data_IF_337276927270
#
_entry.id   IF_337276927270
#
_cell.length_a   1.000
_cell.length_b   1.000
_cell.length_c   1.000
_cell.angle_alpha   90.00
_cell.angle_beta   90.00
_cell.angle_gamma   90.00
#
_symmetry.space_group_name_H-M   'P 1'
#
loop_
_entity.id
_entity.type
_entity.pdbx_description
1 polymer ?
#
# COMPACT_ATOMS: atom_id res chain seq x y z
N UNK A 1 15.33 21.64 -11.58
CA UNK A 1 16.24 20.65 -10.96
C UNK A 1 16.16 20.84 -9.72
N UNK A 2 15.75 21.52 -8.46
CA UNK A 2 14.93 21.64 -7.50
C UNK A 2 14.21 20.63 -6.84
N UNK A 3 13.28 20.56 -7.37
CA UNK A 3 11.96 19.81 -7.32
C UNK A 3 11.98 18.40 -6.82
N UNK A 4 13.10 17.68 -7.82
CA UNK A 4 13.88 16.22 -7.38
C UNK A 4 14.36 15.96 -6.10
N UNK A 5 15.41 17.17 -6.13
CA UNK A 5 16.51 17.33 -4.86
C UNK A 5 15.95 17.58 -3.67
N UNK A 6 14.81 18.54 -3.30
CA UNK A 6 14.52 18.41 -2.10
C UNK A 6 12.92 18.90 -1.72
N UNK A 7 12.21 18.57 -2.88
CA UNK A 7 10.79 18.01 -2.61
C UNK A 7 10.61 16.41 -2.01
N UNK A 8 11.08 15.39 -2.58
CA UNK A 8 11.17 14.18 -2.63
C UNK A 8 11.46 13.80 -1.39
N UNK A 9 12.76 14.10 -0.99
CA UNK A 9 13.17 14.34 0.19
C UNK A 9 12.06 14.76 1.52
N UNK A 10 11.47 15.94 1.13
CA UNK A 10 10.77 16.46 2.24
C UNK A 10 8.97 15.80 2.23
N UNK A 11 8.92 15.33 1.25
CA UNK A 11 7.62 14.07 1.29
C UNK A 11 7.87 13.16 2.12
N UNK A 12 9.62 12.41 1.91
CA UNK A 12 10.15 11.01 2.85
C UNK A 12 10.26 11.09 3.46
N UNK A 13 10.00 12.59 4.31
CA UNK A 13 11.03 12.77 5.75
C UNK A 13 9.51 11.75 7.17
N UNK A 14 10.44 11.24 7.86
CA UNK A 14 10.05 10.46 8.90
C UNK A 14 9.83 11.57 10.13
N UNK A 15 10.64 12.51 10.08
CA UNK A 15 10.27 13.75 11.18
C UNK A 15 10.02 15.07 10.42
N UNK A 16 8.71 15.65 11.52
CA UNK A 16 9.01 17.33 11.15
C UNK A 16 9.98 18.04 11.03
N UNK A 17 10.97 18.29 11.74
CA UNK A 17 11.97 18.86 11.47
C UNK A 17 12.68 18.56 10.12
N UNK A 18 12.76 17.54 10.01
CA UNK A 18 13.60 17.33 8.80
C UNK A 18 13.08 17.78 7.42
N UNK A 19 11.43 17.73 7.18
CA UNK A 19 10.37 17.88 6.62
C UNK A 19 10.30 19.66 6.02
N UNK A 20 10.40 20.29 7.57
CA UNK A 20 10.51 21.42 7.73
C UNK A 20 11.60 22.08 7.34
N UNK A 21 12.98 21.43 7.49
CA UNK A 21 14.67 21.90 6.89
C UNK A 21 14.03 21.52 5.13
N UNK A 22 14.08 20.99 4.38
CA UNK A 22 13.35 20.37 3.25
C UNK A 22 12.71 21.66 2.56
N UNK A 23 11.50 22.34 3.08
CA UNK A 23 10.43 22.87 2.61
C UNK A 23 11.27 24.20 2.98
N UNK A 24 11.99 24.81 3.78
CA UNK A 24 12.52 25.74 3.96
C UNK A 24 13.35 26.00 2.88
N UNK A 25 14.66 25.12 2.18
CA UNK A 25 15.56 25.08 1.42
C UNK A 25 14.42 25.06 -0.09
N UNK A 26 13.65 24.53 0.11
CA UNK A 26 12.46 24.91 -1.21
C UNK A 26 12.03 26.60 -1.19
N UNK A 27 11.95 27.18 -0.02
CA UNK A 27 10.84 28.67 0.10
C UNK A 27 12.03 29.42 -0.28
N UNK A 28 13.50 28.80 0.13
CA UNK A 28 14.98 29.79 0.39
C UNK A 28 15.22 30.12 -1.45
N UNK A 29 14.95 29.02 -2.66
CA UNK A 29 14.84 29.03 -3.63
C UNK A 29 14.24 29.19 -4.74
N UNK A 30 12.83 28.86 -4.55
CA UNK A 30 11.19 28.73 -5.00
C UNK A 30 10.43 29.22 -3.97
N UNK A 31 9.98 30.38 -3.52
CA UNK A 31 8.82 30.85 -2.61
C UNK A 31 7.95 30.70 -3.38
N UNK A 32 7.74 30.85 -4.86
CA UNK A 32 6.51 30.44 -5.76
C UNK A 32 5.86 29.19 -5.32
N UNK A 33 7.20 28.39 -5.43
CA UNK A 33 6.57 26.88 -5.50
C UNK A 33 5.77 26.12 -4.05
N UNK A 34 6.24 27.14 -2.91
CA UNK A 34 5.39 26.93 -1.55
C UNK A 34 4.14 27.52 -1.58
N UNK A 35 3.73 28.92 -2.29
CA UNK A 35 2.26 29.35 -2.49
C UNK A 35 1.61 28.53 -3.60
N UNK A 36 2.07 27.99 -4.45
CA UNK A 36 1.88 26.96 -5.23
C UNK A 36 1.51 25.65 -4.22
N UNK A 37 2.28 24.76 -3.78
CA UNK A 37 1.97 23.51 -2.36
C UNK A 37 0.57 24.12 -1.76
N UNK A 38 0.56 25.45 -0.94
CA UNK A 38 -0.19 25.91 0.09
C UNK A 38 -1.65 26.10 -0.78
N UNK A 39 -1.74 26.81 -2.16
CA UNK A 39 -2.87 26.60 -3.09
C UNK A 39 -3.52 25.06 -3.46
N UNK A 40 -2.39 24.43 -3.77
CA UNK A 40 -3.43 23.48 -4.52
C UNK A 40 -3.32 21.94 -4.00
N UNK A 41 -2.63 22.14 -3.09
CA UNK A 41 -2.04 20.33 -1.89
C UNK A 41 -1.95 20.34 -0.65
N UNK A 42 -3.33 21.10 -0.13
CA UNK A 42 -3.44 21.43 1.15
C UNK A 42 -3.99 19.98 2.05
N UNK A 43 -3.99 18.88 1.34
CA UNK A 43 -3.77 17.47 1.56
C UNK A 43 -2.81 17.56 2.53
N UNK A 44 -2.60 16.13 3.17
CA UNK A 44 -1.51 15.27 3.54
C UNK A 44 -0.45 14.71 2.53
N UNK A 45 -0.16 15.30 2.16
CA UNK A 45 1.38 14.31 0.95
C UNK A 45 2.56 13.64 1.43
N UNK A 46 3.17 13.93 2.59
CA UNK A 46 4.14 14.03 3.52
C UNK A 46 4.25 12.74 4.36
N UNK A 47 5.22 11.97 4.71
CA UNK A 47 5.62 10.75 5.64
C UNK A 47 4.79 11.01 6.85
N UNK A 48 5.95 12.38 7.48
CA UNK A 48 5.41 12.25 8.88
C UNK A 48 4.65 13.76 8.94
N UNK A 49 3.59 13.55 8.30
CA UNK A 49 2.42 14.28 8.33
C UNK A 49 0.93 12.96 8.69
N UNK A 50 1.38 11.72 8.37
CA UNK A 50 0.42 10.59 8.62
C UNK A 50 0.91 9.65 10.05
N UNK A 51 -0.36 9.08 10.49
CA UNK A 51 -0.10 8.58 11.69
C UNK A 51 0.87 7.51 11.64
N UNK A 52 1.78 7.32 12.25
CA UNK A 52 2.69 5.83 12.61
C UNK A 52 2.07 4.60 12.72
N UNK A 53 0.96 4.36 12.76
CA UNK A 53 0.39 3.20 12.47
C UNK A 53 -0.34 2.94 11.00
N UNK A 54 0.09 3.84 9.97
CA UNK A 54 0.27 3.77 8.81
C UNK A 54 1.59 3.07 7.88
N UNK A 55 0.95 1.81 7.52
CA UNK A 55 2.19 0.95 6.89
C UNK A 55 2.00 1.25 5.66
N UNK A 56 1.90 2.15 4.63
CA UNK A 56 1.99 1.97 3.75
C UNK A 56 2.89 3.24 3.51
N UNK A 57 4.34 2.42 2.98
CA UNK A 57 5.88 3.34 2.43
C UNK A 57 5.49 3.58 1.00
N UNK A 58 4.25 3.71 0.06
CA UNK A 58 4.45 4.64 -1.21
C UNK A 58 3.82 5.62 -1.30
N UNK A 59 5.41 6.53 -1.82
CA UNK A 59 5.11 8.11 -2.17
C UNK A 59 4.64 7.96 -3.51
N UNK A 60 4.84 7.44 -4.25
CA UNK A 60 4.43 7.28 -5.89
C UNK A 60 3.56 7.10 -6.44
N UNK A 61 2.61 7.37 -7.56
CA UNK A 61 1.54 7.18 -8.05
C UNK A 61 0.88 6.19 -8.98
N UNK A 62 2.69 5.16 -8.78
CA UNK A 62 2.29 4.21 -9.47
C UNK A 62 1.25 2.88 -9.00
N UNK A 63 0.62 2.48 -7.99
CA UNK A 63 -0.16 2.17 -7.62
C UNK A 63 -1.78 2.44 -8.20
N UNK A 64 -1.67 3.74 -7.61
CA UNK A 64 -2.84 4.75 -8.68
C UNK A 64 -2.93 4.77 -10.16
N UNK A 65 -1.81 4.21 -10.89
CA UNK A 65 -1.49 4.61 -12.35
C UNK A 65 -1.76 3.10 -13.21
N UNK A 66 -0.92 1.96 -12.43
CA UNK A 66 -1.36 0.49 -12.47
C UNK A 66 -3.05 0.10 -11.96
N UNK A 67 -3.28 0.53 -11.30
CA UNK A 67 -5.00 0.41 -11.07
C UNK A 67 -5.60 1.29 -11.92
N UNK A 68 -5.66 2.34 -12.39
CA UNK A 68 -6.21 3.31 -13.54
C UNK A 68 -6.44 2.40 -14.69
N UNK A 69 -5.10 1.63 -15.48
CA UNK A 69 -4.65 1.07 -16.59
C UNK A 69 -5.24 0.04 -16.37
N UNK A 70 -5.55 -0.83 -15.47
CA UNK A 70 -6.25 -1.90 -15.28
C UNK A 70 -7.79 -1.62 -15.19
N UNK A 71 -8.22 -1.03 -14.92
CA UNK A 71 -10.18 -0.21 -14.95
C UNK A 71 -10.55 0.52 -16.19
N UNK A 72 -9.25 0.99 -17.23
CA UNK A 72 -9.46 1.86 -18.09
C UNK A 72 -10.41 1.65 -19.08
N UNK A 73 -10.74 -0.03 -19.51
CA UNK A 73 -11.77 -0.65 -20.25
C UNK A 73 -13.12 -0.63 -19.74
N UNK A 74 -13.31 -0.30 -18.35
CA UNK A 74 -14.40 -0.59 -17.43
C UNK A 74 -15.18 0.93 -16.86
N UNK A 75 -14.20 2.45 -17.91
CA UNK A 75 -14.91 3.69 -17.58
C UNK A 75 -15.94 3.11 -18.60
N UNK A 76 -17.22 4.18 -18.05
CA UNK A 76 -18.49 4.57 -18.71
C UNK A 76 -19.24 3.84 -18.53
N UNK A 77 -18.92 2.36 -17.87
CA UNK A 77 -20.28 1.74 -17.38
C UNK A 77 -21.07 2.06 -16.85
N UNK A 78 -22.08 1.39 -16.53
CA UNK A 78 -23.31 1.58 -15.34
C UNK A 78 -22.50 1.24 -14.03
N UNK A 79 -22.75 1.58 -13.27
CA UNK A 79 -22.23 1.50 -11.92
C UNK A 79 -22.24 -0.43 -11.30
N UNK A 80 -23.38 -0.89 -11.68
CA UNK A 80 -23.16 -2.62 -11.68
C UNK A 80 -22.22 -3.35 -12.53
N UNK A 81 -22.18 -2.53 -13.64
CA UNK A 81 -21.01 -3.04 -14.45
C UNK A 81 -19.62 -3.13 -13.93
N UNK A 82 -19.45 -1.79 -13.56
CA UNK A 82 -18.18 -1.27 -13.15
C UNK A 82 -17.87 -2.45 -11.91
N UNK A 83 -18.48 -2.36 -11.10
CA UNK A 83 -18.27 -3.07 -9.76
C UNK A 83 -17.96 -4.84 -10.02
N UNK A 84 -19.22 -5.51 -10.92
CA UNK A 84 -18.88 -6.59 -11.96
C UNK A 84 -17.54 -6.95 -12.08
N UNK A 85 -17.15 -5.93 -13.05
CA UNK A 85 -15.85 -5.85 -13.73
C UNK A 85 -14.56 -5.98 -13.09
N UNK A 86 -14.66 -5.02 -11.43
CA UNK A 86 -13.65 -5.03 -11.02
C UNK A 86 -13.72 -6.34 -10.05
N UNK A 87 -15.07 -7.32 -10.16
CA UNK A 87 -14.72 -8.20 -8.92
C UNK A 87 -13.76 -9.57 -10.15
N UNK A 88 -15.10 -9.75 -11.36
CA UNK A 88 -13.81 -10.30 -12.36
C UNK A 88 -12.27 -10.14 -12.18
N UNK A 89 -11.97 -8.93 -12.27
CA UNK A 89 -10.35 -8.64 -12.66
C UNK A 89 -9.81 -8.65 -11.05
N UNK A 90 -10.18 -9.19 -9.81
CA UNK A 90 -9.78 -9.57 -8.52
C UNK A 90 -9.88 -11.18 -8.74
N UNK A 91 -10.39 -11.44 -9.19
CA UNK A 91 -10.84 -13.20 -9.13
C UNK A 91 -9.80 -13.67 -10.37
N UNK A 92 -9.55 -12.97 -11.24
CA UNK A 92 -8.71 -13.46 -11.83
C UNK A 92 -7.52 -13.36 -11.79
N UNK A 93 -6.81 -12.07 -11.24
CA UNK A 93 -5.77 -11.73 -10.46
C UNK A 93 -5.32 -12.90 -9.14
N UNK A 94 -6.33 -13.47 -8.71
CA UNK A 94 -6.47 -14.34 -7.19
C UNK A 94 -5.91 -15.94 -7.80
N UNK A 95 -6.63 -15.95 -8.55
CA UNK A 95 -6.48 -17.34 -9.64
C UNK A 95 -5.11 -17.30 -10.05
N UNK A 96 -4.90 -16.39 -11.05
CA UNK A 96 -3.33 -16.42 -11.31
C UNK A 96 -2.14 -16.24 -10.11
N UNK A 97 -2.24 -15.73 -9.08
CA UNK A 97 -1.41 -15.55 -8.15
C UNK A 97 -1.34 -17.26 -7.20
N UNK A 98 -2.88 -18.08 -7.08
CA UNK A 98 -2.92 -19.27 -6.76
C UNK A 98 -2.25 -20.16 -7.50
N UNK A 99 -1.84 -20.03 -9.08
CA UNK A 99 -1.41 -20.94 -9.74
C UNK A 99 0.32 -21.03 -9.58
N UNK A 100 0.58 -20.01 -9.88
CA UNK A 100 2.10 -19.09 -9.46
C UNK A 100 2.40 -20.12 -7.89
N UNK A 101 1.45 -19.62 -7.19
CA UNK A 101 1.76 -19.88 -5.83
C UNK A 101 1.97 -21.54 -5.91
N UNK A 102 1.46 -22.20 -6.75
CA UNK A 102 1.58 -23.74 -6.74
C UNK A 102 3.00 -24.59 -7.20
N UNK A 103 3.20 -23.63 -8.36
CA UNK A 103 4.29 -23.76 -9.02
C UNK A 103 5.62 -23.71 -8.69
N UNK A 104 5.73 -22.78 -7.39
CA UNK A 104 7.30 -22.58 -6.63
C UNK A 104 7.37 -23.56 -5.87
N UNK A 105 8.78 -23.88 -6.40
CA UNK A 105 9.27 -25.25 -6.37
C UNK A 105 10.09 -25.09 -4.43
N UNK A 106 10.69 -23.91 -4.53
CA UNK A 106 11.68 -23.68 -3.36
C UNK A 106 10.23 -22.98 -2.60
N UNK A 107 10.19 -23.35 -1.23
CA UNK A 107 9.07 -23.13 -0.21
C UNK A 107 9.17 -22.24 -0.13
N UNK A 108 8.49 -21.42 1.41
CA UNK A 108 8.61 -20.13 1.89
C UNK A 108 10.09 -19.94 2.41
N UNK A 109 11.18 -18.87 2.29
CA UNK A 109 11.96 -18.50 2.76
C UNK A 109 12.41 -18.64 4.21
N UNK A 110 13.08 -19.27 4.83
CA UNK A 110 13.18 -19.63 6.40
C UNK A 110 12.83 -18.43 7.14
N UNK A 111 13.47 -17.30 7.11
CA UNK A 111 13.24 -15.61 7.46
C UNK A 111 11.59 -15.39 7.59
N UNK A 112 11.20 -15.81 6.32
CA UNK A 112 9.59 -15.36 6.38
C UNK A 112 9.06 -16.57 7.19
N UNK A 113 8.98 -17.81 7.25
CA UNK A 113 8.81 -18.72 8.24
C UNK A 113 8.65 -18.23 9.55
N UNK A 114 10.15 -18.10 10.06
CA UNK A 114 10.66 -17.23 11.64
C UNK A 114 10.13 -15.91 11.86
N UNK A 115 9.20 -15.22 10.78
CA UNK A 115 8.87 -14.02 10.96
C UNK A 115 7.04 -14.21 11.50
N UNK A 116 6.58 -15.31 10.65
CA UNK A 116 5.12 -15.79 10.24
C UNK A 116 5.50 -16.74 11.57
N UNK A 117 5.86 -17.33 12.26
CA UNK A 117 5.96 -17.90 13.45
C UNK A 117 5.74 -17.47 14.64
N UNK A 118 6.60 -15.68 14.80
CA UNK A 118 6.87 -14.95 15.41
C UNK A 118 5.17 -14.12 15.98
N UNK A 119 4.53 -13.88 14.46
CA UNK A 119 3.32 -13.24 14.71
C UNK A 119 2.86 -14.41 15.25
N UNK A 120 2.72 -15.60 14.61
CA UNK A 120 1.55 -16.72 15.14
C UNK A 120 1.72 -16.46 16.56
N UNK A 121 2.35 -16.39 17.17
CA UNK A 121 2.65 -16.30 19.02
C UNK A 121 1.76 -15.68 19.54
N UNK A 122 1.58 -14.10 18.79
CA UNK A 122 1.17 -13.11 19.45
C UNK A 122 -0.38 -13.27 18.84
N UNK A 123 -0.94 -14.08 18.19
CA UNK A 123 -2.63 -14.36 17.76
C UNK A 123 -3.23 -15.17 18.80
N UNK A 124 -4.55 -14.34 19.57
CA UNK A 124 -4.99 -15.04 20.44
C UNK A 124 -5.51 -16.61 19.94
N UNK A 125 -6.00 -17.46 20.90
CA UNK A 125 -6.40 -18.81 20.52
C UNK A 125 -6.92 -19.14 19.99
N UNK A 126 -7.17 -20.00 17.85
CA UNK A 126 -7.26 -20.01 17.08
C UNK A 126 -7.71 -21.48 16.93
N UNK A 127 -9.11 -21.43 16.72
CA UNK A 127 -9.40 -23.10 16.58
C UNK A 127 -9.20 -23.32 15.18
N UNK A 128 -8.34 -24.12 14.87
CA UNK A 128 -8.21 -24.36 12.90
C UNK A 128 -8.67 -25.66 12.63
N UNK A 129 -9.75 -25.75 11.89
CA UNK A 129 -10.83 -26.91 11.08
C UNK A 129 -10.38 -27.23 9.71
N UNK A 130 -9.58 -27.85 9.31
CA UNK A 130 -9.20 -28.20 8.09
C UNK A 130 -10.47 -28.85 7.37
N UNK A 131 -10.99 -28.34 6.34
CA UNK A 131 -12.23 -28.49 5.46
C UNK A 131 -11.56 -28.94 4.05
N UNK A 132 -10.52 -29.11 3.50
CA UNK A 132 -9.98 -29.25 2.27
C UNK A 132 -8.10 -28.79 2.39
N UNK A 133 -7.82 -29.37 1.34
CA UNK A 133 -6.39 -29.38 0.60
C UNK A 133 -6.19 -27.14 0.57
N UNK A 134 -5.63 -26.24 1.11
CA UNK A 134 -5.57 -25.56 1.80
C UNK A 134 -7.12 -24.82 1.88
N UNK A 135 -7.96 -25.16 2.44
CA UNK A 135 -9.56 -24.63 3.10
C UNK A 135 -9.45 -25.20 4.50
N UNK A 136 -9.12 -24.34 5.13
CA UNK A 136 -9.48 -24.14 6.81
C UNK A 136 -10.34 -23.43 7.76
N UNK A 137 -11.27 -23.54 8.11
CA UNK A 137 -11.69 -22.49 8.96
C UNK A 137 -11.23 -22.38 10.05
N UNK A 138 -11.09 -20.80 10.59
CA UNK A 138 -10.34 -20.17 11.34
C UNK A 138 -11.26 -19.53 12.30
N UNK A 139 -11.11 -20.42 13.74
CA UNK A 139 -11.93 -19.71 15.02
C UNK A 139 -11.31 -18.81 15.99
N UNK A 140 -12.05 -17.64 16.20
CA UNK A 140 -10.81 -16.96 17.39
C UNK A 140 -11.48 -17.12 18.89
N UNK A 141 -11.06 -17.78 19.49
CA UNK A 141 -11.51 -18.06 21.17
C UNK A 141 -11.25 -16.63 21.67
N UNK A 142 -12.04 -16.47 21.95
CA UNK A 142 -11.97 -15.09 23.16
C UNK A 142 -12.16 -15.85 24.96
N UNK A 143 -11.49 -15.43 25.81
CA UNK A 143 -11.43 -15.63 27.06
C UNK A 143 -12.73 -15.97 27.38
#
# INVERSE_FOLDING_TARGET
MCLLTTLYPAARSYTEGLFRWHMQKIADFAPDAIDFLQQHHKLIWYRCGFSELSKCDYLTNNISESFNAQIKKLKGLLLHELVDGIMELIMEKRYLRRQIGKDMQNGILPNVIKDLNTISKNLKVVKVARSDEGIAEVTLIDD
#
